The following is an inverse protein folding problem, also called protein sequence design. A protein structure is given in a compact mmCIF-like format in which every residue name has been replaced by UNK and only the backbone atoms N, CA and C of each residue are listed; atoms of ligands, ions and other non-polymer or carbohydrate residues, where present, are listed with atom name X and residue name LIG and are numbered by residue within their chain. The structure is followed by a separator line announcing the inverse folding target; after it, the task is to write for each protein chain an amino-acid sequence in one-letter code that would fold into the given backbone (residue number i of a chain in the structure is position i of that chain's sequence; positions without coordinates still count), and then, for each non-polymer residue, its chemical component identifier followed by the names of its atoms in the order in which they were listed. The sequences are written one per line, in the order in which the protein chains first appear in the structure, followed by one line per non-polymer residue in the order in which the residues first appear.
data_IF_831673375342
#
_entry.id   IF_831673375342
#
_cell.length_a   1.000
_cell.length_b   1.000
_cell.length_c   1.000
_cell.angle_alpha   90.00
_cell.angle_beta   90.00
_cell.angle_gamma   90.00
#
_symmetry.space_group_name_H-M   'P 1'
#
loop_
_entity.id
_entity.type
_entity.pdbx_description
1 polymer ?
#
# COMPACT_ATOMS: atom_id res chain seq x y z
N UNK A 1 0.83 5.47 -8.87
CA UNK A 1 0.24 4.87 -7.60
C UNK A 1 0.21 6.69 -6.55
N UNK A 2 -0.30 7.51 -6.42
CA UNK A 2 0.29 9.36 -6.16
C UNK A 2 -0.61 9.12 -4.43
N UNK A 3 -1.86 8.79 -4.48
CA UNK A 3 -2.74 9.00 -3.24
C UNK A 3 -2.61 8.17 -2.05
N UNK A 4 -1.71 6.83 -2.12
CA UNK A 4 -1.84 6.26 -1.04
C UNK A 4 -0.18 6.41 -0.44
N UNK A 5 0.74 6.56 -1.04
CA UNK A 5 2.14 7.14 -0.94
C UNK A 5 1.84 8.55 -0.17
N UNK A 6 1.35 9.54 -0.86
CA UNK A 6 1.03 10.88 -0.19
C UNK A 6 0.74 10.24 1.53
N UNK A 7 -0.40 9.49 1.42
CA UNK A 7 -0.95 9.64 2.70
C UNK A 7 -0.07 8.42 4.05
N UNK A 8 0.51 6.99 3.08
CA UNK A 8 1.68 6.86 4.21
C UNK A 8 2.73 7.56 4.25
N UNK A 9 3.23 8.58 3.51
CA UNK A 9 4.76 9.65 4.17
C UNK A 9 3.65 10.75 4.96
N UNK A 10 2.42 10.98 5.29
CA UNK A 10 1.60 11.62 5.86
C UNK A 10 1.79 10.43 7.54
N UNK A 11 1.61 9.18 7.40
CA UNK A 11 1.49 8.87 8.70
C UNK A 11 2.85 8.20 8.95
N UNK A 12 3.72 8.27 8.34
CA UNK A 12 5.23 7.92 8.86
C UNK A 12 6.00 9.54 9.79
N UNK A 13 5.39 10.31 9.24
CA UNK A 13 5.60 11.75 9.58
C UNK A 13 7.12 11.78 9.92
N UNK A 14 8.19 12.07 10.82
CA UNK A 14 9.65 12.33 10.33
C UNK A 14 10.32 11.22 9.78
N UNK A 15 9.58 9.88 9.45
CA UNK A 15 10.32 8.70 8.98
C UNK A 15 9.36 8.32 7.59
N UNK A 16 9.34 9.30 7.06
CA UNK A 16 7.97 9.43 5.78
C UNK A 16 9.28 8.96 4.68
N UNK A 17 10.39 9.07 4.49
CA UNK A 17 11.74 8.83 3.28
C UNK A 17 11.35 7.35 3.49
N UNK A 18 11.00 6.22 4.08
CA UNK A 18 10.57 5.10 4.41
C UNK A 18 9.97 4.86 3.00
N UNK A 19 9.13 5.29 2.66
CA UNK A 19 7.62 5.13 1.60
C UNK A 19 8.75 5.25 0.17
N UNK A 20 9.35 6.64 -0.13
CA UNK A 20 10.24 6.59 -1.25
C UNK A 20 11.28 5.42 -1.47
N UNK A 21 12.01 4.83 -0.21
CA UNK A 21 12.71 3.99 -0.40
C UNK A 21 12.55 2.41 -0.72
N UNK A 22 11.10 2.42 0.24
CA UNK A 22 10.58 1.33 -0.28
C UNK A 22 9.85 0.70 -2.02
N UNK A 23 9.66 2.33 -2.34
CA UNK A 23 9.33 2.43 -3.92
C UNK A 23 10.50 2.17 -4.99
N UNK A 24 11.74 2.40 -4.80
CA UNK A 24 12.71 2.78 -5.09
C UNK A 24 13.40 1.18 -5.18
N UNK A 25 13.82 0.73 -4.14
CA UNK A 25 13.67 -0.57 -3.74
C UNK A 25 13.41 -1.30 -2.90
N UNK A 26 12.32 -2.06 -2.59
CA UNK A 26 11.83 -2.53 -1.72
C UNK A 26 12.93 -3.68 -0.38
N UNK A 27 13.85 -4.40 -1.55
CA UNK A 27 14.70 -5.09 -0.68
C UNK A 27 15.91 -4.80 0.26
N UNK A 28 16.25 -3.25 -0.37
CA UNK A 28 17.64 -2.82 0.07
C UNK A 28 17.17 -1.51 1.03
N UNK A 29 15.69 -1.54 1.34
CA UNK A 29 14.91 -0.40 2.33
C UNK A 29 15.15 -0.39 3.58
N UNK A 30 14.76 0.47 4.49
CA UNK A 30 15.19 0.25 6.13
C UNK A 30 14.04 -0.45 6.82
N UNK A 31 13.32 -1.17 5.82
CA UNK A 31 12.06 -1.65 6.27
C UNK A 31 12.78 -3.51 7.09
N UNK A 32 12.35 -4.04 8.50
CA UNK A 32 12.33 -5.31 9.14
C UNK A 32 12.12 -6.04 8.12
N UNK A 33 12.95 -7.28 8.02
CA UNK A 33 13.00 -8.43 7.30
C UNK A 33 11.44 -8.90 7.04
N UNK A 34 10.67 -8.79 8.89
CA UNK A 34 9.07 -9.58 8.65
C UNK A 34 8.12 -8.32 7.59
N UNK A 35 8.38 -7.07 7.67
CA UNK A 35 7.76 -6.75 6.79
C UNK A 35 8.22 -6.63 5.27
N UNK A 36 9.28 -6.61 4.92
CA UNK A 36 9.78 -6.79 3.54
C UNK A 36 9.38 -8.91 3.06
N UNK A 37 9.32 -9.57 3.83
CA UNK A 37 8.76 -10.77 3.99
C UNK A 37 6.90 -10.58 3.29
N UNK A 38 6.43 -10.02 3.84
CA UNK A 38 4.82 -9.43 3.89
C UNK A 38 4.66 -8.86 2.82
N UNK A 39 5.77 -7.73 1.90
CA UNK A 39 5.21 -7.04 1.22
C UNK A 39 6.01 -7.90 -0.02
N UNK A 40 6.82 -8.90 -0.09
CA UNK A 40 6.90 -9.58 -0.97
C UNK A 40 5.85 -10.59 -1.51
N UNK A 41 5.20 -10.94 -0.27
CA UNK A 41 3.57 -11.92 -0.44
C UNK A 41 3.25 -11.15 -1.15
N UNK A 42 2.79 -9.86 -0.88
CA UNK A 42 1.75 -8.61 -1.61
C UNK A 42 1.67 -8.61 -3.12
N UNK A 43 3.35 -8.66 -3.66
CA UNK A 43 4.22 -8.19 -4.53
C UNK A 43 3.24 -9.23 -5.54
N UNK A 44 3.78 -10.86 -5.19
CA UNK A 44 2.85 -12.15 -5.48
C UNK A 44 1.79 -11.98 -5.89
N UNK A 45 1.39 -11.38 -4.58
CA UNK A 45 -0.96 -11.74 -4.79
C UNK A 45 -1.06 -10.26 -5.73
N UNK A 46 -0.80 -9.49 -5.90
CA UNK A 46 -0.53 -8.51 -7.13
C UNK A 46 -0.60 -8.97 -8.49
N UNK A 47 0.86 -10.03 -8.90
CA UNK A 47 0.33 -10.44 -10.42
C UNK A 47 -0.93 -11.61 -10.49
N UNK A 48 -0.70 -12.51 -9.31
CA UNK A 48 -1.71 -13.73 -9.38
C UNK A 48 -1.46 -14.28 -7.66
N UNK A 49 -2.84 -14.68 -7.08
CA UNK A 49 -2.74 -15.37 -6.48
C UNK A 49 -2.28 -16.63 -5.91
N UNK A 50 -2.18 -17.45 -7.40
CA UNK A 50 -1.32 -18.63 -7.26
C UNK A 50 -0.28 -18.38 -7.08
N UNK A 51 0.77 -17.26 -7.22
CA UNK A 51 1.96 -17.41 -7.36
C UNK A 51 2.68 -17.46 -5.98
N UNK A 52 1.74 -17.31 -4.69
CA UNK A 52 2.05 -16.95 -3.37
C UNK A 52 2.16 -18.28 -2.89
N UNK A 53 3.43 -18.66 -2.23
CA UNK A 53 3.77 -20.56 -2.29
C UNK A 53 3.97 -20.70 -0.96
N UNK A 54 4.20 -21.94 -0.20
CA UNK A 54 3.98 -22.16 1.10
C UNK A 54 5.24 -22.04 1.26
N UNK A 55 6.71 -21.35 0.34
CA UNK A 55 8.11 -21.12 1.23
C UNK A 55 7.66 -19.35 1.34
N UNK A 56 6.90 -19.13 0.53
CA UNK A 56 6.55 -17.18 1.09
C UNK A 56 6.16 -17.35 2.22
N UNK A 57 5.26 -18.36 2.67
CA UNK A 57 4.41 -17.73 3.91
C UNK A 57 5.63 -18.93 4.78
N UNK A 58 6.26 -19.52 4.47
CA UNK A 58 7.46 -20.03 5.92
C UNK A 58 8.54 -19.11 5.93
N UNK A 59 9.01 -17.85 5.30
CA UNK A 59 9.56 -16.84 5.39
C UNK A 59 9.39 -15.77 6.28
N UNK A 60 7.92 -15.68 5.82
CA UNK A 60 7.35 -14.58 6.47
C UNK A 60 7.44 -14.97 8.30
N UNK A 61 6.73 -15.92 8.25
CA UNK A 61 6.59 -16.99 9.92
C UNK A 61 7.69 -16.72 10.31
N UNK A 62 9.13 -17.29 9.68
CA UNK A 62 10.21 -17.29 10.40
C UNK A 62 11.17 -16.14 10.76
N UNK A 63 10.46 -14.96 10.07
CA UNK A 63 10.31 -13.18 10.60
C UNK A 63 9.12 -12.89 11.96
N UNK A 64 8.87 -13.67 12.26
CA UNK A 64 7.61 -13.66 13.76
C UNK A 64 6.42 -13.40 12.62
N UNK A 65 5.96 -13.40 11.37
CA UNK A 65 4.88 -13.09 10.74
C UNK A 65 3.66 -13.93 11.70
N UNK A 66 2.31 -13.99 11.95
CA UNK A 66 0.86 -14.34 11.83
C UNK A 66 0.33 -14.75 10.87
N UNK A 67 -0.87 -15.41 11.62
CA UNK A 67 -1.98 -15.95 10.64
C UNK A 67 -2.21 -15.08 9.90
N UNK A 68 -2.84 -13.77 10.80
CA UNK A 68 -3.59 -12.93 10.95
C UNK A 68 -2.74 -11.37 10.02
N UNK A 69 -1.53 -11.06 10.32
CA UNK A 69 -0.86 -10.29 9.46
C UNK A 69 -0.32 -10.81 8.06
N UNK A 70 -0.54 -12.31 7.51
CA UNK A 70 -0.40 -12.69 6.35
C UNK A 70 -1.60 -13.23 5.66
N UNK A 71 -2.95 -13.03 6.42
CA UNK A 71 -4.33 -13.04 6.00
C UNK A 71 -4.46 -11.34 5.54
N UNK A 72 -3.93 -10.26 6.83
CA UNK A 72 -4.19 -9.03 6.52
C UNK A 72 -3.23 -8.19 4.99
N UNK A 73 -2.59 -8.99 4.93
CA UNK A 73 -1.41 -8.40 3.77
C UNK A 73 -1.96 -9.15 2.75
N UNK A 74 -2.73 -10.29 2.03
CA UNK A 74 -3.46 -10.86 1.36
C UNK A 74 -4.27 -10.14 0.55
N UNK A 75 -4.96 -10.19 1.50
CA UNK A 75 -6.73 -9.04 1.70
C UNK A 75 -6.12 -7.85 1.25
N UNK A 76 -5.04 -7.12 1.90
CA UNK A 76 -5.20 -5.60 1.51
C UNK A 76 -4.47 -5.99 -0.05
N UNK A 77 -3.75 -6.51 -0.38
CA UNK A 77 -3.14 -6.38 -2.06
C UNK A 77 -4.07 -6.66 -2.84
N UNK A 78 -5.40 -7.77 -2.33
CA UNK A 78 -6.04 -7.95 -3.24
C UNK A 78 -7.35 -7.29 -3.77
N UNK A 79 -7.32 -6.56 -2.60
CA UNK A 79 -8.67 -5.23 -2.49
C UNK A 79 -7.77 -4.06 -3.22
N UNK A 80 -6.90 -4.13 -3.20
CA UNK A 80 -5.92 -3.11 -4.18
C UNK A 80 -5.85 -3.19 -5.60
N UNK A 81 -5.77 -4.47 -5.73
CA UNK A 81 -5.89 -4.75 -7.26
C UNK A 81 -6.93 -4.83 -7.94
N UNK A 82 -7.89 -5.00 -7.02
CA UNK A 82 -9.35 -4.75 -7.34
C UNK A 82 -9.70 -3.36 -7.42
N UNK A 83 -9.15 -2.15 -6.85
CA UNK A 83 -9.61 -0.70 -6.95
C UNK A 83 -9.24 -0.55 -8.11
N UNK A 84 -7.54 -0.93 -8.49
CA UNK A 84 -6.72 -0.52 -9.48
C UNK A 84 -7.14 -0.93 -11.06
N UNK A 85 -8.01 -2.17 -10.98
CA UNK A 85 -8.41 -2.74 -11.91
C UNK A 85 -9.67 -2.25 -12.42
N UNK A 86 -10.70 -1.48 -11.32
CA UNK A 86 -11.55 -0.68 -11.45
C UNK A 86 -11.18 1.07 -11.98
N UNK A 87 -10.68 1.88 -11.32
CA UNK A 87 -9.81 3.19 -11.77
C UNK A 87 -9.28 2.64 -13.06
N UNK A 88 -8.55 2.07 -13.38
CA UNK A 88 -7.80 1.87 -14.88
C UNK A 88 -8.76 1.28 -15.65
N UNK A 89 -10.10 0.25 -15.40
CA UNK A 89 -10.94 -0.52 -16.25
C UNK A 89 -11.80 0.80 -16.89
N UNK A 90 -12.35 1.76 -15.63
CA UNK A 90 -13.17 2.99 -16.47
C UNK A 90 -11.99 3.97 -16.87
N UNK A 91 -10.66 3.89 -17.05
CA UNK A 91 -9.97 4.77 -17.84
C UNK A 91 -10.52 6.38 -16.50
N UNK A 92 -10.59 6.42 -15.51
CA UNK A 92 -10.48 6.96 -14.58
C UNK A 92 -9.80 8.35 -14.47
N UNK A 93 -10.34 9.87 -14.86
CA UNK A 93 -9.14 10.79 -14.27
C UNK A 93 -7.93 10.55 -12.91
N UNK A 94 -7.11 10.41 -13.07
CA UNK A 94 -6.26 10.57 -12.21
C UNK A 94 -5.03 11.23 -12.35
N UNK A 95 -5.02 12.59 -11.37
CA UNK A 95 -3.82 13.67 -11.54
C UNK A 95 -2.66 13.29 -11.56
N UNK A 96 -1.35 13.52 -12.92
CA UNK A 96 -0.21 13.34 -12.98
C UNK A 96 0.58 13.70 -11.80
N UNK A 97 0.21 14.86 -11.57
CA UNK A 97 1.06 15.82 -10.52
C UNK A 97 0.94 15.68 -8.98
N UNK A 98 2.37 14.40 -8.61
CA UNK A 98 2.42 14.10 -7.14
C UNK A 98 2.04 15.32 -6.46
N UNK A 99 2.15 16.48 -6.57
CA UNK A 99 2.12 17.65 -5.47
C UNK A 99 0.04 17.98 -5.21
N UNK A 100 -0.64 17.23 -6.02
CA UNK A 100 -2.14 17.32 -6.02
C UNK A 100 -2.82 16.01 -5.33
N UNK A 101 -1.88 15.32 -5.06
CA UNK A 101 -1.87 14.20 -3.45
C UNK A 101 -1.71 14.39 -2.21
N UNK A 102 -1.10 15.54 -2.15
CA UNK A 102 -0.37 15.91 -0.44
C UNK A 102 -1.69 16.24 0.45
N UNK A 103 -2.25 17.63 -0.08
CA UNK A 103 -3.44 17.69 0.71
C UNK A 103 -4.85 16.36 0.78
N UNK A 104 -4.58 15.82 -0.15
CA UNK A 104 -5.50 14.03 0.16
C UNK A 104 -4.81 13.23 1.13
N UNK A 105 -3.25 13.27 1.34
CA UNK A 105 -2.71 12.23 2.03
C UNK A 105 -2.84 12.95 2.90
N UNK A 106 -2.76 14.44 3.26
CA UNK A 106 -2.81 14.68 4.72
C UNK A 106 -4.54 14.06 5.46
N UNK A 107 -5.22 14.47 4.87
CA UNK A 107 -6.71 14.22 4.79
C UNK A 107 -6.93 12.99 5.46
N UNK A 108 -6.19 11.97 4.38
CA UNK A 108 -6.51 10.85 4.52
C UNK A 108 -5.74 10.18 5.82
N UNK A 109 -5.00 10.55 6.33
CA UNK A 109 -3.99 10.14 7.40
C UNK A 109 -5.04 10.77 8.61
N UNK A 110 -5.61 11.77 8.29
CA UNK A 110 -6.01 12.42 9.78
C UNK A 110 -7.99 11.74 9.79
N UNK A 111 -8.61 11.89 8.68
CA UNK A 111 -9.87 12.08 8.64
C UNK A 111 -10.38 10.64 7.81
N UNK A 112 -9.55 9.80 7.34
CA UNK A 112 -9.34 7.93 7.00
C UNK A 112 -10.70 8.57 5.27
N UNK A 113 -11.68 7.88 5.07
CA UNK A 113 -12.45 8.24 4.10
C UNK A 113 -13.14 8.81 4.13
N UNK A 114 -13.35 9.39 4.72
CA UNK A 114 -14.64 10.58 5.31
C UNK A 114 -14.94 11.89 4.18
N UNK A 115 -15.72 11.78 3.18
CA UNK A 115 -16.14 12.70 2.17
C UNK A 115 -16.27 14.02 2.94
N UNK A 116 -15.85 15.61 2.21
CA UNK A 116 -15.53 16.47 2.71
C UNK A 116 -17.14 16.70 2.75
N UNK A 117 -17.89 17.63 3.59
CA UNK A 117 -19.26 18.49 3.88
C UNK A 117 -19.28 18.97 2.08
N UNK A 118 -20.35 18.31 1.58
CA UNK A 118 -21.09 18.90 0.79
C UNK A 118 -20.63 20.65 0.34
N UNK A 119 -20.14 21.09 -0.86
CA UNK A 119 -20.04 22.84 -0.76
C UNK A 119 -21.63 22.78 -0.99
N UNK A 120 -22.10 23.87 -0.51
CA UNK A 120 -23.39 24.62 -0.89
C UNK A 120 -23.76 25.32 -1.96
N UNK A 121 -24.70 24.84 -2.54
CA UNK A 121 -24.50 25.16 -4.66
C UNK A 121 -25.19 26.77 -4.08
#
# INVERSE_FOLDING_TARGET
MNSHAAAARCLYADEKNIVDEVMADMEESTLSDKMKALLHIAGKVQVLGKEVTALDVAEARKYGADDREIHDTVLIAAAFCMFNRYVDGLNSFTPAETTVYDEMGKRMAEKGYVLPPLRPI
#
